data_IF_258004831683
#
_entry.id   IF_258004831683
#
_cell.length_a   1.000
_cell.length_b   1.000
_cell.length_c   1.000
_cell.angle_alpha   90.00
_cell.angle_beta   90.00
_cell.angle_gamma   90.00
#
_symmetry.space_group_name_H-M   'P 1'
#
loop_
_entity.id
_entity.type
_entity.pdbx_description
1 polymer ?
#
# COMPACT_ATOMS: atom_id res chain seq x y z
N UNK A 1 16.17 -30.29 -10.60
CA UNK A 1 15.52 -29.04 -9.70
C UNK A 1 16.42 -28.09 -10.50
N UNK A 2 15.50 -27.25 -11.22
CA UNK A 2 15.73 -25.58 -11.62
C UNK A 2 16.43 -25.25 -10.56
N UNK A 3 18.03 -24.41 -10.54
CA UNK A 3 18.17 -23.83 -9.38
C UNK A 3 17.73 -22.18 -9.10
N UNK A 4 17.34 -21.52 -8.37
CA UNK A 4 16.97 -19.68 -8.13
C UNK A 4 18.17 -19.17 -9.17
N UNK A 5 19.35 -19.31 -9.60
CA UNK A 5 20.37 -18.82 -10.45
C UNK A 5 19.84 -19.07 -12.31
N UNK A 6 18.99 -20.42 -12.16
CA UNK A 6 18.91 -20.66 -14.04
C UNK A 6 17.51 -20.08 -14.06
N UNK A 7 16.63 -19.85 -13.06
CA UNK A 7 15.48 -19.27 -12.95
C UNK A 7 15.63 -17.44 -13.28
N UNK A 8 16.69 -17.23 -12.29
CA UNK A 8 16.78 -15.63 -12.35
C UNK A 8 17.21 -15.46 -14.11
N UNK A 9 18.00 -16.24 -14.49
CA UNK A 9 18.78 -15.62 -15.93
C UNK A 9 17.66 -16.10 -16.90
N UNK A 10 16.69 -17.38 -16.87
CA UNK A 10 15.95 -17.42 -17.91
C UNK A 10 14.91 -15.96 -17.66
N UNK A 11 14.31 -15.55 -16.69
CA UNK A 11 13.83 -14.19 -16.53
C UNK A 11 14.19 -13.04 -16.93
N UNK A 12 15.68 -12.99 -16.86
CA UNK A 12 16.54 -11.84 -16.69
C UNK A 12 15.95 -11.00 -15.51
N UNK A 13 15.61 -11.70 -14.03
CA UNK A 13 15.93 -10.83 -12.36
C UNK A 13 16.82 -11.49 -12.09
N UNK A 14 17.21 -10.58 -10.71
CA UNK A 14 17.67 -10.97 -9.86
C UNK A 14 17.43 -12.28 -8.70
N UNK A 15 18.53 -12.68 -8.26
CA UNK A 15 18.67 -13.53 -8.10
C UNK A 15 17.80 -13.26 -6.38
N UNK A 16 18.26 -12.55 -5.55
CA UNK A 16 17.81 -11.93 -4.65
C UNK A 16 16.19 -11.93 -4.43
N UNK A 17 15.33 -11.33 -5.83
CA UNK A 17 14.16 -11.74 -6.25
C UNK A 17 13.71 -12.69 -5.93
N UNK A 18 14.31 -13.97 -6.79
CA UNK A 18 13.56 -15.52 -6.96
C UNK A 18 13.63 -15.83 -5.59
N UNK A 19 14.89 -15.72 -4.36
CA UNK A 19 15.01 -15.95 -3.37
C UNK A 19 13.75 -15.42 -2.37
N UNK A 20 13.30 -14.01 -2.21
CA UNK A 20 12.36 -13.81 -1.71
C UNK A 20 11.02 -14.51 -2.40
N UNK A 21 10.98 -14.27 -3.57
CA UNK A 21 9.57 -15.27 -3.74
C UNK A 21 9.31 -16.23 -3.43
N UNK A 22 10.32 -17.54 -3.55
CA UNK A 22 10.73 -18.42 -2.77
C UNK A 22 10.58 -18.37 -1.60
N UNK A 23 10.71 -17.99 -0.77
CA UNK A 23 10.61 -17.56 0.47
C UNK A 23 8.86 -17.74 1.06
N UNK A 24 8.87 -16.53 -0.12
CA UNK A 24 6.84 -16.14 0.36
C UNK A 24 6.44 -16.79 -0.44
N UNK A 25 6.31 -17.92 -1.05
CA UNK A 25 5.52 -18.52 -1.85
C UNK A 25 4.39 -19.36 -1.77
N UNK A 26 4.20 -19.59 0.00
CA UNK A 26 3.16 -20.14 0.61
C UNK A 26 1.77 -18.89 0.36
N UNK A 27 2.70 -17.95 0.95
CA UNK A 27 1.63 -16.81 1.31
C UNK A 27 0.86 -16.09 -0.15
N UNK A 28 1.61 -16.43 -1.07
CA UNK A 28 1.48 -15.85 -2.31
C UNK A 28 0.48 -16.52 -3.23
N UNK A 29 0.65 -18.26 -2.76
CA UNK A 29 -0.45 -18.96 -3.21
C UNK A 29 -1.33 -18.90 -2.86
N UNK A 30 -1.77 -18.70 -1.24
CA UNK A 30 -2.90 -18.50 -0.40
C UNK A 30 -3.96 -17.13 -0.64
N UNK A 31 -3.10 -16.20 -1.04
CA UNK A 31 -3.42 -14.98 -1.21
C UNK A 31 -4.27 -15.21 -3.63
N UNK A 32 -3.82 -15.66 -3.88
CA UNK A 32 -4.15 -16.04 -5.02
C UNK A 32 -5.42 -16.61 -4.87
N UNK A 33 -5.28 -17.99 -4.27
CA UNK A 33 -6.31 -18.67 -3.85
C UNK A 33 -7.76 -18.40 -3.51
N UNK A 34 -7.03 -17.54 -2.38
CA UNK A 34 -8.54 -16.61 -1.97
C UNK A 34 -9.08 -15.22 -2.97
N UNK A 35 -8.51 -15.40 -4.48
CA UNK A 35 -9.37 -14.31 -5.32
C UNK A 35 -9.26 -12.84 -5.07
N UNK A 36 -8.38 -12.62 -4.35
CA UNK A 36 -7.87 -11.23 -4.00
C UNK A 36 -6.66 -11.06 -5.37
N UNK A 37 -6.68 -11.36 -6.36
CA UNK A 37 -6.99 -10.59 -7.61
C UNK A 37 -7.79 -10.30 -8.02
N UNK A 38 -7.83 -9.08 -7.80
CA UNK A 38 -8.80 -8.03 -8.13
C UNK A 38 -8.03 -7.53 -9.21
N UNK A 39 -8.75 -7.81 -10.63
CA UNK A 39 -7.68 -6.95 -11.49
C UNK A 39 -7.45 -5.28 -11.36
N UNK A 40 -8.33 -4.82 -10.10
CA UNK A 40 -7.60 -3.30 -9.68
C UNK A 40 -6.45 -3.76 -8.72
N UNK A 41 -6.17 -4.75 -7.95
CA UNK A 41 -4.83 -4.98 -6.72
C UNK A 41 -3.67 -5.76 -7.69
N UNK A 42 -2.72 -5.07 -8.28
CA UNK A 42 -1.17 -5.56 -8.66
C UNK A 42 -1.09 -6.23 -7.45
N UNK A 43 -0.56 -7.59 -7.02
CA UNK A 43 0.52 -7.43 -5.81
C UNK A 43 1.34 -7.25 -6.08
N UNK A 44 1.77 -5.50 -6.46
CA UNK A 44 3.18 -5.05 -5.66
C UNK A 44 3.15 -4.76 -4.31
N UNK A 45 4.40 -4.87 -3.86
CA UNK A 45 4.46 -4.78 -2.49
C UNK A 45 3.90 -3.36 -1.80
N UNK A 46 2.73 -3.77 -1.09
CA UNK A 46 1.93 -2.79 -0.83
C UNK A 46 3.16 -1.64 0.32
N UNK A 47 3.34 -0.28 0.33
CA UNK A 47 4.31 0.13 0.85
C UNK A 47 3.31 0.39 2.13
N UNK A 48 4.26 0.01 2.97
CA UNK A 48 4.07 0.29 4.45
C UNK A 48 4.17 1.97 4.26
N UNK A 49 3.04 2.85 4.94
CA UNK A 49 2.91 3.76 5.58
C UNK A 49 2.81 3.56 6.81
N UNK A 50 3.46 4.34 7.51
CA UNK A 50 3.69 4.56 9.01
C UNK A 50 2.24 4.87 9.85
N UNK A 51 1.24 5.88 9.25
CA UNK A 51 0.29 6.38 9.31
C UNK A 51 -0.71 6.27 8.70
N UNK A 52 -0.80 4.45 8.69
CA UNK A 52 -1.91 3.94 7.69
C UNK A 52 -3.63 4.43 8.07
N UNK A 53 -3.57 4.48 9.51
CA UNK A 53 -4.60 4.80 9.98
C UNK A 53 -4.99 6.17 9.62
N UNK A 54 -4.58 7.14 9.64
CA UNK A 54 -4.31 8.82 9.11
C UNK A 54 -4.94 8.74 7.81
N UNK A 55 -4.12 8.02 7.07
CA UNK A 55 -4.17 8.35 5.26
C UNK A 55 -6.00 7.67 4.78
N UNK A 56 -6.13 6.19 6.19
CA UNK A 56 -7.83 5.53 5.71
C UNK A 56 -8.83 6.87 6.80
N UNK A 57 -8.40 7.54 7.57
CA UNK A 57 -9.28 8.61 7.70
C UNK A 57 -9.39 9.83 6.76
N UNK A 58 -8.20 10.49 6.24
CA UNK A 58 -8.59 11.21 5.07
C UNK A 58 -9.31 11.05 3.93
N UNK A 59 -8.71 9.76 3.40
CA UNK A 59 -9.44 8.96 2.47
C UNK A 59 -11.04 8.97 2.75
N UNK A 60 -11.84 8.24 3.62
CA UNK A 60 -12.78 8.12 4.17
C UNK A 60 -13.48 9.52 3.97
N UNK A 61 -13.12 10.72 4.68
CA UNK A 61 -13.74 12.28 4.56
C UNK A 61 -13.82 12.56 3.40
N UNK A 62 -12.42 12.69 2.54
CA UNK A 62 -12.03 12.85 1.25
C UNK A 62 -13.28 12.51 0.13
N UNK A 63 -14.03 11.36 0.73
CA UNK A 63 -14.66 10.70 -0.46
C UNK A 63 -16.40 10.84 -0.02
N UNK A 64 -16.67 11.23 1.05
CA UNK A 64 -17.79 12.08 2.00
C UNK A 64 -17.79 13.16 1.05
N UNK A 65 -16.65 14.27 1.16
CA UNK A 65 -16.92 15.24 0.58
C UNK A 65 -16.84 15.66 -0.62
N UNK A 66 -16.32 14.99 -1.03
CA UNK A 66 -16.09 14.44 -2.62
C UNK A 66 -17.85 14.55 -2.73
N UNK A 67 -18.32 13.12 -2.55
CA UNK A 67 -19.86 12.48 -2.91
C UNK A 67 -20.77 14.24 -2.70
N UNK A 68 -20.22 15.06 -1.79
CA UNK A 68 -21.38 16.47 -1.42
C UNK A 68 -20.72 17.27 -2.27
N UNK A 69 -19.94 17.26 -3.46
CA UNK A 69 -19.81 18.24 -4.40
C UNK A 69 -18.81 19.33 -3.97
N UNK A 70 -18.18 19.11 -2.64
CA UNK A 70 -17.48 19.73 -1.73
C UNK A 70 -16.12 20.69 -2.49
N UNK A 71 -15.52 21.15 -2.98
CA UNK A 71 -14.32 21.57 -3.64
C UNK A 71 -13.47 21.25 -2.64
N UNK A 72 -12.58 20.38 -2.96
CA UNK A 72 -11.02 19.74 -1.47
C UNK A 72 -10.16 21.04 -2.12
N UNK A 73 -9.18 21.51 -1.88
CA UNK A 73 -8.05 22.29 -1.66
C UNK A 73 -6.90 21.12 -1.15
N UNK A 74 -5.50 20.98 -1.87
CA UNK A 74 -4.19 19.84 -1.05
C UNK A 74 -4.66 20.73 0.54
N UNK A 75 -4.60 22.03 1.03
CA UNK A 75 -4.33 22.41 2.05
C UNK A 75 -5.18 22.07 3.03
N UNK A 76 -6.91 21.99 3.05
CA UNK A 76 -7.65 21.34 3.53
C UNK A 76 -7.42 19.72 3.69
N UNK A 77 -6.60 18.70 2.89
CA UNK A 77 -6.56 17.56 2.86
C UNK A 77 -5.40 18.03 4.15
N UNK A 78 -4.48 18.48 4.10
CA UNK A 78 -3.08 18.76 5.39
C UNK A 78 -3.84 18.86 6.39
N UNK A 79 -4.80 19.73 6.23
CA UNK A 79 -4.95 20.33 7.69
C UNK A 79 -5.88 19.29 8.29
N UNK A 80 -6.63 18.89 7.42
CA UNK A 80 -7.33 17.32 7.82
C UNK A 80 -6.84 15.91 7.88
N UNK A 81 -5.46 16.02 7.79
CA UNK A 81 -4.68 14.96 8.11
C UNK A 81 -3.86 15.32 9.54
N UNK A 82 -3.60 16.46 9.79
CA UNK A 82 -2.93 16.84 10.78
C UNK A 82 -3.77 17.02 12.24
N UNK A 83 -5.13 16.85 11.88
CA UNK A 83 -6.36 16.55 12.83
C UNK A 83 -6.42 15.67 12.95
N UNK A 84 -6.50 14.98 12.35
CA UNK A 84 -6.95 13.39 12.59
C UNK A 84 -5.73 12.70 13.17
N UNK A 85 -4.46 12.77 12.78
CA UNK A 85 -3.09 12.67 13.68
C UNK A 85 -2.68 13.05 14.90
N UNK A 86 -3.29 14.33 15.16
CA UNK A 86 -3.24 15.11 16.86
C UNK A 86 -4.05 14.06 17.16
N UNK A 87 -5.67 13.80 17.07
CA UNK A 87 -6.88 12.68 17.67
C UNK A 87 -6.30 11.24 17.63
N UNK A 88 -5.54 11.08 16.66
CA UNK A 88 -4.85 9.81 17.27
C UNK A 88 -3.54 9.50 18.18
N UNK A 89 -2.71 11.00 18.68
CA UNK A 89 -1.77 10.68 19.23
C UNK A 89 -0.58 10.25 18.19
N UNK A 90 -0.34 10.59 17.10
CA UNK A 90 0.49 10.04 16.57
C UNK A 90 1.44 10.78 16.45
N UNK A 91 2.33 10.92 17.38
CA UNK A 91 3.79 11.71 17.30
C UNK A 91 4.68 11.87 16.13
N UNK A 92 4.75 12.98 15.69
CA UNK A 92 6.10 13.43 14.43
C UNK A 92 5.17 13.04 13.29
N UNK A 93 3.86 13.24 13.28
CA UNK A 93 3.49 13.27 11.67
C UNK A 93 3.31 14.12 10.92
N UNK A 94 4.25 14.35 10.20
CA UNK A 94 3.87 15.26 8.99
C UNK A 94 3.23 15.30 7.78
N UNK A 95 2.26 16.47 7.43
CA UNK A 95 1.42 16.38 6.50
C UNK A 95 1.51 17.22 5.33
N UNK A 96 3.20 16.40 4.81
CA UNK A 96 3.71 16.52 3.73
C UNK A 96 2.87 15.76 2.36
N UNK A 97 3.11 16.31 1.24
CA UNK A 97 2.19 16.04 0.06
C UNK A 97 3.05 15.83 -0.72
#
# INVERSE_FOLDING_TARGET
METAKSIAESLGVGKTQIQSIILDKEKIIEIWKQGVCCSDKKYIRTRNCAFKDVNELVLEWFTIAKSKNIPITSKMIQEKALMFSEERNEDGFNASN
#
